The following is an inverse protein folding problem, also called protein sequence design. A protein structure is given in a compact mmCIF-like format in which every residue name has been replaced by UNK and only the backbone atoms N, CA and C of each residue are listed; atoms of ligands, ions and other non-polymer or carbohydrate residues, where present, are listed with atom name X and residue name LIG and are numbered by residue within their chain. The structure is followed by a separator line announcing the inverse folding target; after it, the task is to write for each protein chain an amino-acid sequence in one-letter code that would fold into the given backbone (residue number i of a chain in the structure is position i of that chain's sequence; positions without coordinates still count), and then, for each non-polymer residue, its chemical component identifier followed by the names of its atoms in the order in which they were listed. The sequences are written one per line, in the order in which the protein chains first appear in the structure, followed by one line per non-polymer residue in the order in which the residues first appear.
data_IF_151305903014
#
_entry.id   IF_151305903014
#
_cell.length_a   1.000
_cell.length_b   1.000
_cell.length_c   1.000
_cell.angle_alpha   90.00
_cell.angle_beta   90.00
_cell.angle_gamma   90.00
#
_symmetry.space_group_name_H-M   'P 1'
#
loop_
_entity.id
_entity.type
_entity.pdbx_description
1 polymer ?
#
# COMPACT_ATOMS: atom_id res chain seq x y z
N UNK A 1 78.75 16.07 30.18
CA UNK A 1 77.96 15.31 31.39
C UNK A 1 76.81 15.13 31.38
N UNK A 2 75.91 14.06 30.31
CA UNK A 2 75.70 12.66 30.45
C UNK A 2 74.43 12.51 30.92
N UNK A 3 73.25 12.09 30.24
CA UNK A 3 72.44 11.04 30.18
C UNK A 3 71.29 11.28 31.04
N UNK A 4 69.72 10.82 30.81
CA UNK A 4 69.03 9.72 30.25
C UNK A 4 67.68 10.13 29.70
N UNK A 5 67.71 9.42 28.69
CA UNK A 5 65.92 9.63 27.92
C UNK A 5 65.40 8.56 28.93
N UNK A 6 64.48 8.50 28.89
CA UNK A 6 63.08 7.27 29.01
C UNK A 6 61.76 8.07 28.62
N UNK A 7 62.18 6.88 27.61
CA UNK A 7 60.79 6.86 26.57
C UNK A 7 59.42 6.18 26.97
N UNK A 8 58.06 6.86 27.12
CA UNK A 8 57.14 6.27 27.87
C UNK A 8 56.05 6.22 26.51
N UNK A 9 55.69 5.34 26.29
CA UNK A 9 55.25 4.61 25.21
C UNK A 9 53.70 5.22 25.04
N UNK A 10 53.25 5.73 24.48
CA UNK A 10 51.95 6.60 24.02
C UNK A 10 51.21 4.98 23.93
N UNK A 11 50.03 4.66 24.46
CA UNK A 11 48.97 3.86 24.32
C UNK A 11 48.16 4.08 23.52
N UNK A 12 47.49 4.67 22.62
CA UNK A 12 46.79 4.49 21.68
C UNK A 12 45.58 3.87 22.36
N UNK A 13 44.71 4.18 23.04
CA UNK A 13 43.45 3.62 23.21
C UNK A 13 42.51 4.14 22.06
N UNK A 14 42.35 3.36 21.09
CA UNK A 14 41.76 3.74 19.78
C UNK A 14 39.91 3.94 20.30
N UNK A 15 39.65 4.64 20.75
CA UNK A 15 38.20 4.89 21.22
C UNK A 15 37.48 4.44 19.75
N UNK A 16 36.80 3.16 20.15
CA UNK A 16 35.72 3.26 18.82
C UNK A 16 34.65 3.52 19.45
N UNK A 17 34.44 4.94 18.58
CA UNK A 17 33.47 6.01 18.05
C UNK A 17 31.57 4.64 17.86
N UNK A 18 31.07 4.44 18.46
CA UNK A 18 30.24 3.11 18.21
C UNK A 18 29.12 4.55 18.03
N UNK A 19 28.35 4.74 16.74
CA UNK A 19 27.26 5.30 16.99
C UNK A 19 26.29 4.77 17.40
N UNK A 20 25.51 4.65 18.36
CA UNK A 20 24.40 4.10 18.41
C UNK A 20 23.31 3.50 17.79
N UNK A 21 22.93 2.80 17.69
CA UNK A 21 21.90 2.10 16.68
C UNK A 21 20.89 2.74 16.36
N UNK A 22 19.88 3.78 17.62
CA UNK A 22 19.25 4.32 17.71
C UNK A 22 19.29 5.89 16.84
N UNK A 23 20.73 5.85 16.97
CA UNK A 23 20.59 7.73 16.06
C UNK A 23 20.77 6.85 14.52
N UNK A 24 21.46 6.08 13.56
CA UNK A 24 21.23 5.56 12.60
C UNK A 24 19.52 5.61 12.23
N UNK A 25 18.40 4.78 12.59
CA UNK A 25 17.45 5.33 12.47
C UNK A 25 16.37 6.44 13.26
N UNK A 26 17.31 7.44 14.38
CA UNK A 26 16.47 8.30 14.27
C UNK A 26 16.96 9.89 13.15
N UNK A 27 15.94 9.94 12.24
CA UNK A 27 16.02 11.14 11.12
C UNK A 27 14.46 10.87 10.34
N UNK A 28 14.47 12.39 10.00
CA UNK A 28 13.22 12.84 8.53
C UNK A 28 13.92 12.29 7.14
N UNK A 29 15.03 11.55 7.07
CA UNK A 29 15.84 10.94 6.30
C UNK A 29 15.91 9.65 5.82
N UNK A 30 15.20 8.80 7.08
CA UNK A 30 15.02 7.27 7.13
C UNK A 30 15.09 6.58 5.41
N UNK A 31 15.76 6.07 5.01
CA UNK A 31 16.03 5.21 3.07
C UNK A 31 16.06 3.96 3.57
N UNK A 32 14.22 3.23 3.27
CA UNK A 32 14.39 1.71 3.40
C UNK A 32 15.12 1.02 2.15
N UNK A 33 15.68 1.78 1.01
CA UNK A 33 16.86 0.92 0.44
C UNK A 33 18.30 1.30 0.44
N UNK A 34 18.35 1.44 1.50
CA UNK A 34 20.13 1.96 1.90
C UNK A 34 20.65 0.85 2.60
N UNK A 35 21.57 0.03 2.40
CA UNK A 35 22.59 -1.08 2.62
C UNK A 35 22.93 -0.73 4.12
N UNK A 36 23.41 0.34 4.65
CA UNK A 36 23.72 0.74 5.69
C UNK A 36 22.76 0.21 6.80
N UNK A 37 21.33 0.63 6.33
CA UNK A 37 20.02 0.08 7.61
C UNK A 37 19.50 -1.17 7.08
N UNK A 38 20.09 -2.10 6.18
CA UNK A 38 19.55 -3.39 6.42
C UNK A 38 20.82 -4.00 7.11
N UNK A 39 22.35 -3.70 7.44
CA UNK A 39 23.20 -4.51 7.90
C UNK A 39 22.95 -3.89 9.64
N UNK A 40 22.55 -2.49 10.03
CA UNK A 40 22.36 -2.22 11.65
C UNK A 40 21.26 -3.23 12.06
N UNK A 41 19.62 -3.62 11.14
CA UNK A 41 18.74 -4.35 11.38
C UNK A 41 19.42 -5.88 11.62
N UNK A 42 20.19 -6.52 11.17
CA UNK A 42 21.08 -7.84 10.78
C UNK A 42 21.91 -7.78 12.23
N UNK A 43 22.96 -6.82 12.80
CA UNK A 43 23.25 -6.32 14.25
C UNK A 43 22.08 -6.55 15.11
N UNK A 44 21.19 -5.85 15.59
CA UNK A 44 20.57 -5.46 16.27
C UNK A 44 19.50 -6.57 16.14
N UNK A 45 19.15 -7.73 15.73
CA UNK A 45 18.34 -8.78 15.54
C UNK A 45 19.24 -10.24 15.94
N UNK A 46 20.72 -9.80 15.97
CA UNK A 46 21.83 -11.18 16.30
C UNK A 46 21.97 -11.30 17.44
N UNK A 47 21.51 -10.14 18.32
CA UNK A 47 21.60 -10.40 19.68
C UNK A 47 20.34 -10.79 20.66
N UNK A 48 19.26 -10.51 19.50
CA UNK A 48 17.83 -11.35 20.56
C UNK A 48 18.21 -13.13 20.53
N UNK A 49 18.86 -13.36 20.95
CA UNK A 49 18.77 -14.51 20.95
C UNK A 49 18.57 -15.06 22.32
N UNK A 50 16.85 -16.14 22.17
CA UNK A 50 16.21 -17.03 23.16
C UNK A 50 15.18 -16.65 24.01
N UNK A 51 14.25 -16.89 24.00
CA UNK A 51 13.14 -17.50 24.76
C UNK A 51 12.02 -16.60 25.40
N UNK A 52 11.87 -15.50 24.77
CA UNK A 52 10.56 -14.69 25.10
C UNK A 52 10.63 -13.28 23.41
N UNK A 53 10.02 -13.75 22.46
CA UNK A 53 9.25 -12.52 21.76
C UNK A 53 9.26 -11.04 22.45
N UNK A 54 10.25 -9.85 22.07
CA UNK A 54 10.19 -9.20 22.84
C UNK A 54 8.66 -8.15 22.88
N UNK A 55 8.54 -7.33 23.82
CA UNK A 55 7.08 -7.03 24.04
C UNK A 55 6.77 -6.03 22.50
N UNK A 56 7.70 -5.75 22.13
CA UNK A 56 7.22 -4.78 21.03
C UNK A 56 7.22 -5.53 19.70
N UNK A 57 7.63 -6.71 19.13
CA UNK A 57 7.49 -7.72 18.15
C UNK A 57 6.10 -8.23 18.45
N UNK A 58 5.69 -8.33 19.80
CA UNK A 58 4.31 -8.89 20.26
C UNK A 58 2.97 -8.16 19.74
N UNK A 59 3.61 -6.51 19.69
CA UNK A 59 2.48 -5.39 19.46
C UNK A 59 2.71 -5.23 18.67
N UNK A 60 3.84 -5.22 17.22
CA UNK A 60 3.23 -5.49 15.77
C UNK A 60 2.73 -6.45 15.16
N UNK A 61 3.53 -8.00 15.95
CA UNK A 61 2.42 -8.59 15.41
C UNK A 61 0.65 -8.78 15.28
N UNK A 62 0.68 -8.17 16.69
CA UNK A 62 -1.02 -7.66 17.04
C UNK A 62 -1.55 -6.77 16.23
N UNK A 63 -1.07 -5.56 15.92
CA UNK A 63 -1.28 -4.75 14.83
C UNK A 63 -1.73 -5.44 13.62
N UNK A 64 -0.33 -6.56 12.91
CA UNK A 64 -0.52 -7.45 11.88
C UNK A 64 -1.87 -7.86 11.69
N UNK A 65 -1.87 -8.94 12.58
CA UNK A 65 -3.33 -9.84 12.58
C UNK A 65 -4.61 -9.22 13.32
N UNK A 66 -4.48 -7.78 13.54
CA UNK A 66 -5.74 -6.97 13.31
C UNK A 66 -6.02 -6.61 11.60
N UNK A 67 -5.07 -6.05 11.06
CA UNK A 67 -5.19 -6.00 9.73
C UNK A 67 -5.68 -6.88 9.22
N UNK A 68 -5.01 -8.28 9.15
CA UNK A 68 -5.45 -9.52 8.67
C UNK A 68 -6.54 -9.86 8.97
N UNK A 69 -7.35 -9.56 10.45
CA UNK A 69 -8.86 -10.34 10.45
C UNK A 69 -10.22 -8.84 10.04
N UNK A 70 -9.95 -7.47 10.11
CA UNK A 70 -10.39 -6.87 9.77
C UNK A 70 -9.71 -5.87 8.82
N UNK A 71 -9.41 -6.02 7.27
CA UNK A 71 -8.69 -5.37 6.26
C UNK A 71 -9.34 -3.86 6.10
N UNK A 72 -8.80 -2.99 6.31
CA UNK A 72 -9.08 -2.24 5.55
C UNK A 72 -9.53 -2.13 3.90
N UNK A 73 -10.67 -1.34 3.49
CA UNK A 73 -10.81 -1.19 2.36
C UNK A 73 -9.65 -0.65 1.97
N UNK A 74 -9.53 -1.26 0.30
CA UNK A 74 -8.53 -1.06 -0.46
C UNK A 74 -6.95 -0.95 0.01
N UNK A 75 -6.91 -1.53 1.33
CA UNK A 75 -5.55 -1.59 1.76
C UNK A 75 -4.70 -3.11 2.12
N UNK A 76 -3.64 -3.15 1.22
CA UNK A 76 -2.98 -4.31 1.35
C UNK A 76 -1.73 -4.38 2.15
N UNK A 77 -1.40 -5.42 2.94
CA UNK A 77 -0.29 -5.35 4.32
C UNK A 77 0.09 -6.85 4.01
N UNK A 78 1.59 -6.85 3.86
CA UNK A 78 2.45 -7.84 3.83
C UNK A 78 3.65 -7.54 4.91
N UNK A 79 3.76 -8.67 6.05
CA UNK A 79 5.05 -8.46 6.62
C UNK A 79 6.42 -8.59 6.12
N UNK A 80 7.45 -8.31 5.72
CA UNK A 80 8.95 -8.69 5.31
C UNK A 80 9.05 -9.95 6.37
N UNK A 81 9.87 -11.36 5.32
CA UNK A 81 9.96 -12.30 6.00
C UNK A 81 11.40 -12.53 6.16
N UNK A 82 12.10 -11.65 6.20
CA UNK A 82 13.74 -11.14 6.62
C UNK A 82 13.45 -10.47 8.28
N UNK A 83 13.02 -9.33 8.17
CA UNK A 83 12.54 -8.49 9.12
C UNK A 83 10.87 -8.10 9.42
N UNK A 84 10.37 -8.64 10.64
CA UNK A 84 9.04 -8.43 10.83
C UNK A 84 8.79 -6.83 11.80
N UNK A 85 9.89 -5.67 11.82
CA UNK A 85 9.68 -4.74 11.41
C UNK A 85 9.52 -3.97 10.54
N UNK A 86 9.97 -4.89 9.19
CA UNK A 86 9.42 -3.87 8.29
C UNK A 86 8.33 -4.83 7.42
N UNK A 87 6.98 -3.49 7.04
CA UNK A 87 5.70 -3.88 6.71
C UNK A 87 5.70 -2.79 5.03
N UNK A 88 5.21 -4.13 3.95
CA UNK A 88 4.82 -3.48 2.91
C UNK A 88 3.24 -3.11 3.07
N UNK A 89 3.01 -1.95 2.57
CA UNK A 89 1.85 -1.35 2.43
C UNK A 89 1.22 -1.12 0.92
N UNK A 90 0.28 -1.61 0.45
CA UNK A 90 -0.19 -1.10 -0.69
C UNK A 90 -1.61 -0.40 -0.36
N UNK A 91 -1.84 0.67 -1.01
CA UNK A 91 -3.12 1.61 -0.84
C UNK A 91 -3.57 1.70 -2.29
N UNK A 92 -4.61 1.25 -2.63
CA UNK A 92 -5.53 1.74 -3.91
C UNK A 92 -6.01 2.71 -3.62
N UNK A 93 -5.90 3.66 -4.65
CA UNK A 93 -6.82 5.27 -4.84
C UNK A 93 -8.22 4.98 -4.81
N UNK A 94 -9.40 5.64 -3.81
CA UNK A 94 -10.08 5.71 -3.27
C UNK A 94 -11.31 6.09 -5.04
N UNK A 95 -12.30 5.10 -4.84
CA UNK A 95 -13.14 6.02 -6.61
C UNK A 95 -13.77 7.45 -6.24
N UNK A 96 -13.88 8.32 -7.34
CA UNK A 96 -14.03 9.60 -7.31
C UNK A 96 -13.17 10.69 -7.03
N UNK A 97 -11.70 10.16 -7.06
CA UNK A 97 -10.84 10.84 -6.59
C UNK A 97 -9.55 11.07 -7.93
N UNK A 98 -9.09 11.42 -8.04
CA UNK A 98 -7.64 11.71 -8.70
C UNK A 98 -6.89 10.75 -8.68
N UNK A 99 -6.90 10.32 -7.82
CA UNK A 99 -6.31 9.03 -7.06
C UNK A 99 -6.92 7.39 -7.51
N UNK A 100 -7.48 7.09 -8.28
CA UNK A 100 -9.10 6.03 -8.78
C UNK A 100 -8.14 5.06 -8.89
N UNK A 101 -7.84 4.21 -8.19
CA UNK A 101 -6.89 2.41 -8.99
C UNK A 101 -5.96 3.12 -8.75
N UNK A 102 -5.42 4.14 -8.49
CA UNK A 102 -3.84 3.93 -8.58
C UNK A 102 -2.95 3.13 -7.44
N UNK A 103 -1.70 2.88 -7.64
CA UNK A 103 -1.16 1.40 -6.74
C UNK A 103 -0.35 1.92 -5.81
N UNK A 104 -0.27 2.81 -4.71
CA UNK A 104 0.60 3.70 -3.79
C UNK A 104 0.84 2.80 -2.76
N UNK A 105 2.38 2.45 -3.18
CA UNK A 105 3.09 1.74 -2.48
C UNK A 105 3.72 2.22 -1.12
N UNK A 106 4.07 1.87 -0.36
CA UNK A 106 4.70 1.88 0.85
C UNK A 106 5.30 1.20 1.79
N UNK A 107 6.54 1.71 2.26
CA UNK A 107 7.20 0.63 3.41
C UNK A 107 7.27 1.84 4.73
N UNK A 108 6.76 0.93 5.90
CA UNK A 108 6.28 0.67 7.08
C UNK A 108 7.58 0.03 7.62
N UNK A 109 8.45 0.99 8.47
CA UNK A 109 9.25 0.23 10.00
C UNK A 109 9.01 0.52 10.95
N UNK A 110 9.09 -0.44 12.07
CA UNK A 110 8.56 0.24 13.31
C UNK A 110 9.79 0.03 14.09
N UNK A 111 10.25 0.80 14.79
CA UNK A 111 11.48 0.97 15.55
C UNK A 111 11.36 0.13 17.03
N UNK A 112 12.44 -0.24 17.29
CA UNK A 112 12.70 -0.93 18.46
C UNK A 112 12.00 -0.60 19.37
N UNK A 113 11.52 0.50 19.99
CA UNK A 113 10.88 1.35 20.70
C UNK A 113 9.40 1.81 20.65
N UNK A 114 8.58 0.75 19.17
CA UNK A 114 7.28 0.51 18.93
C UNK A 114 6.57 -0.25 20.00
N UNK A 115 5.29 0.49 20.54
CA UNK A 115 4.61 1.88 20.00
C UNK A 115 4.93 2.82 20.75
N UNK A 116 6.02 2.90 21.91
CA UNK A 116 6.17 3.94 22.48
C UNK A 116 6.48 5.44 21.37
N UNK A 117 7.22 4.97 20.50
CA UNK A 117 6.95 5.78 18.82
C UNK A 117 6.68 5.55 17.86
N UNK A 118 6.47 5.91 17.25
CA UNK A 118 5.62 6.07 15.40
C UNK A 118 6.42 5.03 14.84
N UNK A 119 5.88 4.57 14.23
CA UNK A 119 6.32 3.80 13.16
C UNK A 119 7.50 4.73 11.91
N UNK A 120 8.39 4.68 11.03
CA UNK A 120 8.96 4.78 10.29
C UNK A 120 7.91 4.99 8.84
N UNK A 121 7.63 5.94 8.04
CA UNK A 121 7.13 5.58 6.88
C UNK A 121 7.26 6.16 5.54
N UNK A 122 7.77 5.08 4.54
CA UNK A 122 8.44 5.91 3.35
C UNK A 122 7.23 5.50 1.89
N UNK A 123 6.93 6.85 1.56
CA UNK A 123 6.34 6.36 -0.27
C UNK A 123 7.27 6.16 -0.77
N UNK A 124 6.48 5.14 -1.53
CA UNK A 124 7.54 4.92 -3.04
C UNK A 124 7.44 4.86 -4.31
N UNK A 125 6.28 4.73 -4.33
CA UNK A 125 5.58 5.30 -5.68
C UNK A 125 5.49 7.01 -6.22
N UNK A 126 7.08 6.98 -6.75
CA UNK A 126 7.43 8.55 -6.81
C UNK A 126 7.89 8.27 -8.10
N UNK A 127 7.98 7.61 -8.80
CA UNK A 127 8.90 7.20 -10.07
C UNK A 127 10.34 7.61 -9.97
N UNK A 128 10.93 7.62 -8.88
CA UNK A 128 12.57 7.75 -8.92
C UNK A 128 12.58 9.31 -8.54
N UNK A 129 11.53 9.59 -7.60
CA UNK A 129 11.38 11.68 -7.04
C UNK A 129 11.32 12.45 -7.92
N UNK A 130 10.63 11.91 -9.06
CA UNK A 130 9.94 12.49 -10.18
C UNK A 130 8.12 13.25 -9.65
N UNK A 131 7.62 12.63 -9.21
CA UNK A 131 6.17 13.12 -8.71
C UNK A 131 6.24 13.21 -7.66
N UNK A 132 5.65 14.28 -7.09
CA UNK A 132 4.88 15.11 -6.50
C UNK A 132 3.11 14.72 -6.18
N UNK A 133 2.81 13.46 -5.47
CA UNK A 133 1.69 12.84 -5.83
C UNK A 133 0.35 13.83 -4.83
N UNK A 134 1.01 14.38 -3.95
CA UNK A 134 0.05 15.32 -2.63
C UNK A 134 0.71 16.19 -1.58
N UNK A 135 -0.25 17.46 -1.64
CA UNK A 135 0.55 18.22 -0.80
C UNK A 135 1.70 17.25 0.79
N UNK A 136 0.90 15.75 1.07
CA UNK A 136 1.56 15.79 2.12
C UNK A 136 2.08 14.24 1.59
N UNK A 137 2.01 13.87 0.26
CA UNK A 137 3.00 13.22 -0.27
C UNK A 137 4.20 13.35 -1.44
N UNK A 138 5.36 13.69 -0.69
CA UNK A 138 6.83 14.31 -1.52
C UNK A 138 7.56 13.17 -2.61
N UNK A 139 7.73 14.11 -3.16
CA UNK A 139 8.97 13.57 -4.72
C UNK A 139 9.87 12.46 -3.72
N UNK A 140 10.43 12.76 -2.15
CA UNK A 140 11.41 12.54 -1.84
C UNK A 140 11.09 11.22 -0.89
N UNK A 141 9.35 10.60 -1.40
CA UNK A 141 9.12 9.89 -0.62
C UNK A 141 8.23 10.18 0.99
N UNK A 142 8.84 11.55 1.60
CA UNK A 142 8.38 11.60 3.01
C UNK A 142 6.77 11.82 2.94
N UNK A 143 6.28 11.38 4.31
CA UNK A 143 4.64 11.49 4.35
C UNK A 143 4.16 12.27 5.19
N UNK A 144 3.37 13.24 5.15
CA UNK A 144 3.17 14.59 6.17
C UNK A 144 1.75 14.16 6.81
N UNK A 145 1.87 13.52 8.11
CA UNK A 145 1.04 13.76 8.70
C UNK A 145 0.87 13.40 10.11
N UNK A 146 0.07 14.28 11.20
CA UNK A 146 0.90 14.36 12.47
C UNK A 146 1.09 13.77 13.34
N UNK A 147 0.45 11.97 13.57
CA UNK A 147 0.47 10.89 13.68
C UNK A 147 1.73 10.86 13.64
N UNK A 148 2.67 10.69 13.07
CA UNK A 148 4.15 10.49 12.50
C UNK A 148 4.53 11.45 12.88
N UNK A 149 4.94 12.53 13.62
CA UNK A 149 5.04 13.80 13.91
C UNK A 149 5.78 14.77 12.60
N UNK A 150 5.17 14.51 11.28
CA UNK A 150 5.73 14.86 10.45
C UNK A 150 4.78 15.89 10.21
N UNK A 151 3.66 16.60 10.56
CA UNK A 151 2.58 17.59 10.18
C UNK A 151 2.08 18.27 11.70
N UNK A 152 1.57 19.14 11.34
CA UNK A 152 1.08 19.65 12.62
C UNK A 152 -0.80 18.96 13.13
N UNK A 153 -0.95 19.08 14.45
CA UNK A 153 -2.05 18.23 15.04
C UNK A 153 -2.04 17.18 15.53
N UNK A 154 -3.08 16.25 15.96
CA UNK A 154 -2.71 15.38 17.37
C UNK A 154 -1.77 13.84 16.99
N UNK A 155 -0.76 14.76 18.01
CA UNK A 155 0.66 13.20 17.87
C UNK A 155 0.14 12.30 18.08
N UNK A 156 1.41 10.93 17.77
CA UNK A 156 1.50 9.91 18.05
C UNK A 156 1.31 9.36 19.66
N UNK A 157 0.22 8.50 19.34
CA UNK A 157 0.43 7.84 21.08
C UNK A 157 0.72 5.92 21.22
N UNK A 158 0.57 5.52 22.21
CA UNK A 158 0.96 4.28 22.33
C UNK A 158 -0.19 3.35 21.75
N UNK A 159 -1.61 4.02 21.47
CA UNK A 159 -3.11 3.65 21.67
C UNK A 159 -2.71 3.62 20.03
N UNK A 160 -2.64 4.36 19.76
CA UNK A 160 -2.41 3.88 18.21
C UNK A 160 -2.37 3.01 17.30
N UNK A 161 -2.67 2.31 15.91
CA UNK A 161 -2.38 1.25 15.43
C UNK A 161 -1.96 1.31 14.18
N UNK A 162 -1.15 -0.26 13.61
CA UNK A 162 -0.47 0.24 12.12
C UNK A 162 -1.17 0.61 10.80
N UNK A 163 -3.04 0.17 11.35
CA UNK A 163 -4.12 -0.09 11.06
C UNK A 163 -4.69 1.75 10.93
N UNK A 164 -4.33 2.56 12.06
CA UNK A 164 -4.87 3.92 12.04
C UNK A 164 -3.83 4.70 11.18
N UNK A 165 -2.43 4.36 11.32
CA UNK A 165 -1.42 4.86 10.34
C UNK A 165 -2.04 4.74 8.73
N UNK A 166 -2.47 3.46 8.50
CA UNK A 166 -2.58 3.20 7.12
C UNK A 166 -4.06 4.34 6.69
N UNK A 167 -4.76 3.76 7.52
CA UNK A 167 -6.08 4.58 7.24
C UNK A 167 -5.92 6.71 6.91
N UNK A 168 -4.78 7.03 8.17
CA UNK A 168 -4.66 8.23 7.84
C UNK A 168 -3.84 8.91 6.72
N UNK A 169 -2.93 7.64 5.73
CA UNK A 169 -2.48 7.88 4.84
C UNK A 169 -3.61 7.98 3.23
N UNK A 170 -4.39 7.24 3.88
CA UNK A 170 -5.21 6.75 2.61
C UNK A 170 -6.02 8.21 2.55
N UNK A 171 -6.84 8.28 3.64
CA UNK A 171 -7.61 9.54 3.82
C UNK A 171 -6.75 10.91 3.48
N UNK A 172 -5.35 11.41 2.87
CA UNK A 172 -5.31 12.00 2.25
C UNK A 172 -5.79 12.03 0.73
N UNK A 173 -6.15 10.48 0.09
CA UNK A 173 -6.07 10.93 -0.88
C UNK A 173 -8.02 11.21 -1.48
N UNK A 174 -7.72 12.35 -0.97
CA UNK A 174 -8.87 12.98 -1.20
C UNK A 174 -9.66 13.44 -2.32
N UNK A 175 -10.83 13.87 -2.80
CA UNK A 175 -11.84 14.55 -4.38
C UNK A 175 -10.68 15.54 -4.79
N UNK A 176 -10.19 16.24 -3.70
CA UNK A 176 -9.53 18.28 -4.00
C UNK A 176 -8.41 18.27 -3.16
N UNK A 177 -7.56 16.94 -3.38
CA UNK A 177 -6.03 17.63 -2.89
C UNK A 177 -5.22 18.69 -2.45
N UNK A 178 -5.55 19.21 -3.47
CA UNK A 178 -5.06 21.04 -3.30
C UNK A 178 -5.07 21.89 -1.78
N UNK A 179 -6.46 21.56 -1.49
CA UNK A 179 -6.85 21.85 -0.51
C UNK A 179 -6.25 21.03 0.76
N UNK A 180 -5.33 20.47 0.97
CA UNK A 180 -4.38 19.79 1.67
C UNK A 180 -3.12 20.49 2.11
N UNK A 181 -2.50 21.52 0.96
CA UNK A 181 -1.60 22.61 1.63
C UNK A 181 -1.92 23.31 2.04
N UNK A 182 -1.33 23.94 3.21
CA UNK A 182 -2.37 24.75 4.46
C UNK A 182 -2.22 26.23 3.56
N UNK A 183 -3.11 26.95 4.27
CA UNK A 183 -3.55 28.31 3.37
C UNK A 183 -4.36 28.24 1.98
N UNK A 184 -4.41 27.17 1.51
CA UNK A 184 -5.36 26.79 -0.12
C UNK A 184 -6.63 25.94 0.24
N UNK A 185 -7.08 26.30 1.47
CA UNK A 185 -8.42 25.72 1.57
C UNK A 185 -9.40 26.68 0.89
N UNK A 186 -8.93 27.93 0.54
CA UNK A 186 -9.76 28.32 -0.66
C UNK A 186 -8.87 28.58 -2.05
N UNK A 187 -9.14 27.93 -3.31
CA UNK A 187 -8.25 28.35 -4.40
C UNK A 187 -8.07 30.00 -4.60
N UNK A 188 -6.84 29.90 -4.75
CA UNK A 188 -6.22 30.97 -5.13
C UNK A 188 -7.19 31.89 -6.54
N UNK A 189 -6.37 30.99 -7.41
CA UNK A 189 -7.18 31.05 -8.72
C UNK A 189 -8.38 30.49 -8.83
N UNK A 190 -9.50 30.53 -9.37
CA UNK A 190 -11.08 30.00 -9.41
C UNK A 190 -10.19 28.62 -10.91
N UNK A 191 -10.77 27.45 -10.56
CA UNK A 191 -10.22 26.18 -11.02
C UNK A 191 -8.54 25.62 -10.76
N UNK A 192 -8.04 26.53 -9.63
CA UNK A 192 -6.90 25.79 -9.59
C UNK A 192 -6.98 24.27 -8.76
N UNK A 193 -8.18 23.74 -7.94
CA UNK A 193 -8.56 22.27 -7.35
C UNK A 193 -8.19 21.16 -8.90
N UNK A 194 -8.93 22.28 -9.54
CA UNK A 194 -9.43 21.16 -11.10
C UNK A 194 -8.29 21.31 -11.88
N UNK A 195 -7.57 21.90 -12.13
CA UNK A 195 -6.22 22.15 -12.69
C UNK A 195 -5.47 20.96 -12.16
N UNK A 196 -5.23 21.04 -10.79
CA UNK A 196 -4.22 20.52 -9.81
C UNK A 196 -4.96 18.68 -9.93
N UNK A 197 -6.51 18.13 -9.63
CA UNK A 197 -6.46 17.09 -10.09
C UNK A 197 -6.40 16.72 -11.52
N UNK A 198 -6.55 17.51 -12.53
CA UNK A 198 -5.94 16.88 -13.66
C UNK A 198 -4.70 16.33 -13.71
N UNK A 199 -3.58 17.07 -13.14
CA UNK A 199 -2.30 16.74 -13.19
C UNK A 199 -1.96 15.16 -11.84
N UNK A 200 -2.86 15.62 -11.36
CA UNK A 200 -2.95 13.99 -10.13
C UNK A 200 -2.86 13.01 -10.61
N UNK A 201 -4.38 13.12 -11.63
CA UNK A 201 -5.22 11.59 -12.61
C UNK A 201 -4.43 11.51 -13.49
N UNK A 202 -3.77 12.11 -13.96
CA UNK A 202 -2.38 11.87 -15.18
C UNK A 202 -1.58 10.96 -14.72
N UNK A 203 -0.88 11.63 -13.67
CA UNK A 203 0.26 11.09 -13.01
C UNK A 203 0.29 9.93 -12.39
N UNK A 204 -1.35 10.05 -12.01
CA UNK A 204 -1.93 8.08 -11.30
C UNK A 204 -1.73 7.16 -12.15
N UNK A 205 -2.40 7.31 -13.39
CA UNK A 205 -2.66 6.09 -14.49
C UNK A 205 -0.74 6.32 -14.94
N UNK A 206 -0.10 7.28 -14.88
CA UNK A 206 1.12 7.41 -15.60
C UNK A 206 2.23 6.30 -14.49
N UNK A 207 2.15 6.43 -13.25
CA UNK A 207 3.16 6.32 -12.10
C UNK A 207 2.28 5.30 -11.53
N UNK A 208 0.93 5.49 -11.14
CA UNK A 208 1.00 4.77 -9.76
C UNK A 208 0.36 3.32 -10.60
N UNK A 209 -0.31 3.59 -11.49
CA UNK A 209 -1.26 2.18 -12.45
C UNK A 209 0.29 1.70 -13.48
N UNK A 210 0.94 2.39 -14.45
CA UNK A 210 1.31 1.61 -15.66
C UNK A 210 2.79 1.52 -14.93
N UNK A 211 3.23 2.40 -14.39
CA UNK A 211 4.39 2.54 -14.01
C UNK A 211 4.69 1.36 -12.74
N UNK A 212 3.78 1.32 -11.96
CA UNK A 212 4.06 0.03 -10.95
C UNK A 212 3.70 -1.28 -11.48
N UNK A 213 2.85 -1.42 -11.90
CA UNK A 213 2.32 -2.28 -12.67
C UNK A 213 3.80 -3.27 -13.57
N UNK A 214 4.01 -2.58 -14.41
CA UNK A 214 5.45 -2.78 -15.32
C UNK A 214 6.67 -2.39 -13.95
N UNK A 215 5.98 -1.99 -12.90
CA UNK A 215 7.79 -1.96 -12.17
C UNK A 215 9.30 -1.15 -12.77
N UNK A 216 8.45 -0.15 -13.59
CA UNK A 216 9.23 0.89 -14.38
C UNK A 216 10.36 1.23 -13.36
N UNK A 217 10.27 1.78 -12.03
CA UNK A 217 11.05 2.28 -10.94
C UNK A 217 11.96 1.52 -11.09
N UNK A 218 11.79 -0.13 -10.83
CA UNK A 218 12.84 -1.09 -10.44
C UNK A 218 12.76 -1.22 -8.70
N UNK A 219 11.29 -1.06 -8.42
CA UNK A 219 10.95 -1.28 -6.87
C UNK A 219 11.14 -2.52 -6.49
N UNK A 220 11.53 -3.10 -4.76
CA UNK A 220 11.67 -4.44 -4.66
C UNK A 220 9.99 -4.01 -3.97
N UNK A 221 8.86 -4.95 -4.57
CA UNK A 221 7.64 -4.95 -4.44
C UNK A 221 7.53 -6.86 -4.19
N UNK A 222 7.38 -7.17 -3.15
CA UNK A 222 7.11 -8.42 -3.05
C UNK A 222 6.08 -9.22 -4.07
N UNK A 223 6.07 -10.21 -4.35
CA UNK A 223 5.26 -10.84 -5.28
C UNK A 223 3.77 -10.87 -5.06
N UNK A 224 3.29 -11.27 -3.90
CA UNK A 224 1.79 -11.09 -3.14
C UNK A 224 1.10 -10.18 -3.73
N UNK A 225 1.94 -8.84 -3.18
CA UNK A 225 1.19 -7.57 -3.46
C UNK A 225 1.50 -6.80 -5.14
N UNK A 226 2.41 -7.57 -5.88
CA UNK A 226 2.12 -7.17 -7.65
C UNK A 226 1.18 -8.29 -8.08
N UNK A 227 0.95 -9.99 -7.46
CA UNK A 227 -0.11 -10.36 -8.01
C UNK A 227 -1.72 -9.82 -7.72
N UNK A 228 -1.50 -9.30 -7.06
CA UNK A 228 -3.11 -8.59 -6.65
C UNK A 228 -3.25 -6.73 -7.07
N UNK A 229 -2.00 -6.33 -7.59
CA UNK A 229 -1.70 -5.06 -8.14
C UNK A 229 -2.20 -5.58 -9.95
N UNK A 230 -1.72 -6.57 -10.86
CA UNK A 230 -2.27 -7.11 -11.77
C UNK A 230 -3.49 -7.47 -11.60
N UNK A 231 -4.30 -8.45 -10.78
CA UNK A 231 -5.90 -8.73 -10.81
C UNK A 231 -6.42 -7.06 -10.72
N UNK A 232 -6.26 -6.49 -10.07
CA UNK A 232 -6.83 -5.26 -9.88
C UNK A 232 -6.66 -4.19 -10.80
N UNK A 233 -5.63 -4.27 -11.58
CA UNK A 233 -5.38 -3.83 -12.78
C UNK A 233 -5.91 -4.02 -14.03
N UNK A 234 -6.51 -5.41 -13.97
CA UNK A 234 -7.12 -5.58 -15.01
C UNK A 234 -9.09 -5.51 -14.73
N UNK A 235 -9.40 -5.26 -13.80
CA UNK A 235 -10.37 -4.73 -13.25
C UNK A 235 -11.06 -3.24 -13.23
N UNK A 236 -9.93 -3.00 -12.84
CA UNK A 236 -9.88 -1.19 -13.17
C UNK A 236 -9.73 -1.08 -14.49
N UNK A 237 -9.10 -1.52 -15.50
CA UNK A 237 -8.52 -1.21 -17.09
C UNK A 237 -9.85 -0.66 -18.01
N UNK A 238 -11.54 -1.42 -17.65
CA UNK A 238 -12.27 -0.20 -18.54
C UNK A 238 -12.28 1.23 -18.07
N UNK A 239 -11.96 1.58 -17.03
CA UNK A 239 -12.44 2.93 -16.44
C UNK A 239 -10.65 3.63 -16.41
N UNK A 240 -9.81 3.08 -16.51
CA UNK A 240 -8.53 3.65 -17.11
C UNK A 240 -8.38 4.18 -18.64
N UNK A 241 -9.06 3.08 -19.43
CA UNK A 241 -9.25 3.31 -20.97
C UNK A 241 -10.12 4.46 -21.39
N UNK A 242 -11.52 4.18 -20.21
CA UNK A 242 -12.50 5.42 -20.71
C UNK A 242 -11.43 6.93 -20.31
N UNK A 243 -11.25 6.67 -19.24
CA UNK A 243 -10.27 8.17 -18.85
C UNK A 243 -9.57 8.79 -19.91
N UNK A 244 -8.59 7.72 -20.40
CA UNK A 244 -7.16 8.22 -21.43
C UNK A 244 -8.00 8.75 -22.75
N UNK A 245 -9.30 7.89 -23.05
CA UNK A 245 -9.66 8.02 -24.53
C UNK A 245 -10.71 9.56 -24.21
N UNK A 246 -11.16 10.11 -22.94
CA UNK A 246 -12.00 11.09 -23.15
C UNK A 246 -11.36 12.44 -23.21
N UNK A 247 -9.85 12.21 -22.44
CA UNK A 247 -8.55 13.23 -22.29
C UNK A 247 -7.90 13.00 -23.61
N UNK A 248 -7.45 12.33 -24.73
CA UNK A 248 -6.67 12.30 -25.54
C UNK A 248 -6.06 13.41 -26.52
N UNK A 249 -7.40 14.33 -26.84
CA UNK A 249 -7.45 15.66 -26.80
C UNK A 249 -6.25 16.54 -26.09
N UNK A 250 -6.15 16.15 -25.31
CA UNK A 250 -5.33 17.45 -24.07
C UNK A 250 -3.84 17.01 -24.27
N UNK A 251 -3.98 16.06 -24.78
CA UNK A 251 -2.23 15.09 -25.24
C UNK A 251 -1.22 16.66 -25.96
N UNK A 252 -0.17 16.85 -25.33
CA UNK A 252 0.81 17.70 -25.65
C UNK A 252 0.45 19.41 -24.63
N UNK A 253 -0.64 19.45 -24.21
CA UNK A 253 -0.68 20.61 -23.54
C UNK A 253 0.01 20.61 -22.00
N UNK A 254 0.51 21.76 -22.08
CA UNK A 254 1.36 22.23 -20.92
C UNK A 254 0.32 21.69 -19.07
N UNK A 255 1.29 21.44 -18.42
CA UNK A 255 0.03 21.00 -16.98
C UNK A 255 1.04 22.32 -16.46
N UNK A 256 -0.24 22.68 -15.93
CA UNK A 256 -0.37 24.27 -15.24
C UNK A 256 -0.33 23.93 -13.30
N UNK A 257 0.54 23.50 -13.06
CA UNK A 257 0.34 23.12 -11.67
C UNK A 257 0.28 24.57 -10.76
N UNK A 258 -1.17 24.21 -10.07
CA UNK A 258 -1.01 25.74 -9.12
C UNK A 258 -0.21 26.23 -7.73
N UNK A 259 0.89 25.26 -7.78
CA UNK A 259 2.30 25.46 -6.79
C UNK A 259 3.50 25.77 -7.41
N UNK A 260 3.04 26.02 -9.29
CA UNK A 260 4.52 26.19 -9.76
C UNK A 260 5.32 25.61 -10.16
N UNK A 261 5.02 24.35 -9.48
CA UNK A 261 5.74 22.86 -9.89
C UNK A 261 5.63 22.54 -11.60
N UNK A 262 7.23 22.78 -11.96
CA UNK A 262 6.91 21.70 -13.30
C UNK A 262 6.67 20.60 -13.15
N UNK A 263 5.73 20.08 -14.14
CA UNK A 263 5.15 18.65 -14.56
C UNK A 263 5.56 18.29 -16.07
N UNK A 264 5.79 19.25 -16.96
CA UNK A 264 5.77 18.71 -18.44
C UNK A 264 4.66 18.78 -18.86
N UNK A 265 4.46 18.48 -19.96
CA UNK A 265 2.86 17.93 -20.75
C UNK A 265 2.20 16.52 -20.37
N UNK A 266 0.57 16.96 -20.51
CA UNK A 266 -0.15 15.67 -20.81
C UNK A 266 0.25 15.03 -21.73
N UNK A 267 0.65 13.55 -21.97
CA UNK A 267 1.13 12.65 -23.02
C UNK A 267 -0.35 11.61 -22.69
N UNK A 268 -1.67 11.57 -22.99
CA UNK A 268 -2.66 11.02 -22.67
C UNK A 268 -2.43 9.98 -24.20
N UNK A 269 -2.08 10.08 -25.25
CA UNK A 269 -2.27 9.04 -26.58
C UNK A 269 -0.76 7.97 -25.91
N UNK A 270 0.01 8.42 -25.81
CA UNK A 270 1.19 7.26 -25.39
C UNK A 270 1.13 6.51 -24.07
N UNK A 271 0.09 7.39 -23.31
CA UNK A 271 -0.46 6.30 -21.65
C UNK A 271 -1.39 5.45 -22.79
N UNK A 272 -2.12 5.69 -23.34
CA UNK A 272 -3.31 4.81 -24.08
C UNK A 272 -2.52 3.78 -24.60
N UNK A 273 -1.59 3.76 -25.15
CA UNK A 273 -0.80 2.72 -26.05
C UNK A 273 0.05 2.12 -24.83
N UNK A 274 0.73 2.52 -23.98
CA UNK A 274 1.04 1.57 -23.07
C UNK A 274 0.35 0.94 -21.88
N UNK A 275 -1.14 1.40 -22.06
CA UNK A 275 -2.05 0.75 -21.38
C UNK A 275 -2.64 -0.26 -22.06
N UNK A 276 -2.88 -0.29 -23.11
CA UNK A 276 -3.10 -1.05 -23.96
C UNK A 276 -2.20 -2.36 -24.21
N UNK A 277 -1.05 -2.18 -24.37
CA UNK A 277 0.30 -2.93 -24.45
C UNK A 277 0.43 -3.73 -22.91
N UNK A 278 0.48 -3.39 -21.81
CA UNK A 278 0.29 -3.90 -20.47
C UNK A 278 -0.94 -4.49 -20.76
N UNK A 279 -2.08 -4.49 -20.73
CA UNK A 279 -3.13 -5.44 -20.49
C UNK A 279 -3.04 -6.53 -21.43
N UNK A 280 -2.77 -6.34 -22.98
CA UNK A 280 -1.81 -7.30 -23.72
C UNK A 280 -1.40 -8.42 -23.21
N UNK A 281 -0.31 -7.86 -22.19
CA UNK A 281 0.84 -8.74 -21.36
C UNK A 281 0.59 -9.50 -20.47
N UNK A 282 -0.69 -8.99 -19.75
CA UNK A 282 -1.48 -9.54 -18.53
C UNK A 282 -2.60 -10.74 -18.93
N UNK A 283 -3.08 -10.16 -19.90
CA UNK A 283 -4.13 -10.94 -20.45
C UNK A 283 -3.49 -12.25 -20.86
N UNK A 284 -4.02 -13.89 -20.57
CA UNK A 284 -3.11 -14.94 -20.59
C UNK A 284 -3.69 -14.96 -22.35
N UNK A 285 -2.61 -16.13 -22.82
CA UNK A 285 -2.74 -16.01 -24.64
C UNK A 285 -4.49 -16.38 -24.83
N UNK A 286 -5.11 -16.17 -25.88
CA UNK A 286 -6.43 -17.13 -26.16
C UNK A 286 -5.93 -18.38 -26.31
N UNK A 287 -5.37 -19.24 -25.73
CA UNK A 287 -5.97 -20.48 -25.73
C UNK A 287 -7.48 -21.12 -26.11
N UNK A 288 -7.39 -21.68 -27.65
CA UNK A 288 -8.53 -22.31 -28.43
C UNK A 288 -9.41 -22.92 -27.45
N UNK A 289 -10.35 -22.96 -27.25
CA UNK A 289 -11.32 -23.90 -26.33
C UNK A 289 -10.99 -25.31 -26.35
N UNK A 290 -10.26 -26.06 -25.19
CA UNK A 290 -10.46 -27.17 -24.61
C UNK A 290 -9.14 -27.54 -23.75
N UNK A 291 -10.04 -28.12 -22.29
CA UNK A 291 -9.04 -29.11 -21.78
C UNK A 291 -8.29 -29.09 -20.67
N UNK A 292 -8.96 -28.97 -19.28
CA UNK A 292 -8.18 -29.46 -18.30
C UNK A 292 -6.62 -29.10 -17.69
N UNK A 293 -6.30 -28.92 -16.61
CA UNK A 293 -6.04 -29.98 -15.46
C UNK A 293 -5.31 -28.73 -14.47
N UNK A 294 -5.73 -29.39 -13.27
CA UNK A 294 -5.50 -28.04 -11.73
C UNK A 294 -3.69 -28.50 -11.43
N UNK A 295 -3.26 -27.38 -11.03
CA UNK A 295 -2.30 -26.83 -10.05
C UNK A 295 -2.13 -26.23 -9.41
N UNK A 296 -1.78 -27.02 -7.91
CA UNK A 296 -1.94 -26.67 -6.72
C UNK A 296 -1.34 -25.29 -6.21
N UNK A 297 -1.92 -24.07 -5.36
CA UNK A 297 -1.67 -23.20 -5.23
C UNK A 297 -1.41 -23.40 -3.41
N UNK A 298 -0.58 -23.02 -2.95
CA UNK A 298 -0.37 -22.73 -1.05
C UNK A 298 -1.06 -22.54 -0.54
N UNK A 299 -1.13 -22.82 0.65
CA UNK A 299 -2.14 -22.70 1.47
C UNK A 299 -2.56 -21.57 1.80
N UNK A 300 -1.54 -20.61 1.87
CA UNK A 300 -1.13 -18.72 2.57
C UNK A 300 -1.86 -17.82 1.42
N UNK A 301 -1.23 -18.47 -0.27
CA UNK A 301 -1.99 -17.70 -0.96
C UNK A 301 -3.37 -17.77 -1.26
N UNK A 302 -4.21 -19.07 -0.99
CA UNK A 302 -5.46 -18.96 -1.35
C UNK A 302 -6.38 -18.85 -0.45
N UNK A 303 -5.55 -18.20 0.90
CA UNK A 303 -6.83 -17.43 1.72
C UNK A 303 -6.64 -15.90 1.23
N UNK A 304 -5.73 -15.06 0.61
CA UNK A 304 -6.04 -13.97 0.56
C UNK A 304 -6.30 -13.74 -1.14
N UNK A 305 -6.28 -14.70 -1.76
CA UNK A 305 -6.87 -14.88 -2.88
C UNK A 305 -8.78 -14.51 -2.84
N UNK A 306 -8.80 -15.47 -2.07
CA UNK A 306 -10.40 -16.17 -1.36
C UNK A 306 -10.78 -14.83 -0.95
N UNK A 307 -10.01 -14.27 0.01
CA UNK A 307 -10.65 -12.75 0.13
C UNK A 307 -10.81 -11.96 -0.32
N UNK A 308 -9.79 -11.36 -1.37
CA UNK A 308 -9.68 -10.44 -2.59
C UNK A 308 -10.79 -10.58 -3.65
N UNK A 309 -11.05 -12.32 -3.62
CA UNK A 309 -12.38 -12.38 -4.76
C UNK A 309 -13.41 -12.12 -3.93
N UNK A 310 -13.37 -12.30 -2.67
CA UNK A 310 -14.52 -12.03 -1.60
C UNK A 310 -15.56 -10.74 -1.07
N UNK A 311 -14.42 -9.89 -1.09
CA UNK A 311 -14.47 -8.55 -0.71
C UNK A 311 -14.96 -7.73 -1.98
N UNK A 312 -14.25 -7.37 -2.94
CA UNK A 312 -14.38 -6.66 -4.22
C UNK A 312 -15.83 -7.37 -4.93
N UNK A 313 -15.90 -8.78 -4.71
CA UNK A 313 -17.28 -8.75 -5.99
C UNK A 313 -18.32 -8.38 -5.32
N UNK A 314 -18.20 -8.79 -3.97
CA UNK A 314 -19.59 -8.05 -3.29
C UNK A 314 -19.35 -6.48 -3.60
N UNK A 315 -18.65 -5.66 -3.20
CA UNK A 315 -18.76 -4.63 -3.53
C UNK A 315 -19.01 -4.14 -4.96
N UNK A 316 -18.37 -4.64 -5.81
CA UNK A 316 -18.78 -3.83 -7.26
C UNK A 316 -20.04 -4.83 -7.43
N UNK A 317 -20.66 -6.08 -6.96
CA UNK A 317 -22.15 -5.90 -7.43
C UNK A 317 -23.45 -5.24 -6.84
N UNK A 318 -22.68 -4.67 -5.53
CA UNK A 318 -24.01 -4.22 -4.85
C UNK A 318 -24.10 -2.34 -5.02
N UNK A 319 -22.43 -2.22 -5.55
CA UNK A 319 -22.77 -0.66 -5.80
C UNK A 319 -23.21 -0.62 -7.49
N UNK A 320 -23.16 -1.51 -8.57
CA UNK A 320 -23.83 -1.47 -9.75
C UNK A 320 -25.43 -1.47 -9.63
N UNK A 321 -25.69 -2.49 -8.65
CA UNK A 321 -27.06 -2.72 -8.37
C UNK A 321 -27.82 -1.51 -7.93
N UNK A 322 -26.83 -0.66 -6.76
CA UNK A 322 -27.81 0.70 -6.69
C UNK A 322 -27.45 1.82 -6.89
N UNK A 323 -26.66 1.87 -8.11
CA UNK A 323 -26.79 3.15 -8.69
C UNK A 323 -27.51 3.05 -9.88
N UNK A 324 -28.03 2.02 -10.32
CA UNK A 324 -29.03 2.18 -11.57
C UNK A 324 -30.39 1.48 -11.07
N UNK A 325 -30.51 1.34 -9.55
CA UNK A 325 -32.02 1.55 -8.94
C UNK A 325 -32.30 2.79 -8.40
N UNK A 326 -30.89 3.61 -8.09
CA UNK A 326 -31.41 5.04 -7.80
C UNK A 326 -31.61 6.18 -9.51
N UNK A 327 -31.38 5.30 -10.57
CA UNK A 327 -31.71 6.14 -11.79
C UNK A 327 -32.88 5.84 -11.93
N UNK A 328 -34.13 4.97 -10.69
CA UNK A 328 -35.30 4.66 -11.43
C UNK A 328 -36.18 4.99 -10.35
N UNK A 329 -36.22 6.38 -10.38
CA UNK A 329 -37.38 7.12 -8.96
C UNK A 329 -38.42 5.92 -8.57
N UNK A 330 -38.67 6.55 -7.70
CA UNK A 330 -39.98 6.18 -6.57
C UNK A 330 -40.34 4.83 -6.05
N UNK A 331 -40.69 5.06 -4.84
CA UNK A 331 -41.38 4.34 -3.77
C UNK A 331 -41.10 2.54 -3.73
N UNK A 332 -39.91 2.39 -4.47
CA UNK A 332 -39.75 0.82 -4.43
C UNK A 332 -38.12 0.59 -3.21
N UNK A 333 -37.60 1.60 -3.18
CA UNK A 333 -36.42 1.79 -2.26
C UNK A 333 -36.66 0.88 -0.62
N UNK A 334 -37.67 1.04 -0.54
CA UNK A 334 -37.80 0.73 1.17
C UNK A 334 -38.24 -0.91 0.83
N UNK A 335 -38.60 -1.66 0.01
CA UNK A 335 -38.84 -2.88 -0.61
C UNK A 335 -37.67 -3.32 -0.87
N UNK A 336 -36.49 -3.22 -1.39
CA UNK A 336 -35.39 -3.77 -2.06
C UNK A 336 -33.99 -3.01 -0.63
N UNK A 337 -34.46 -2.12 0.20
CA UNK A 337 -33.41 -2.38 1.01
C UNK A 337 -34.05 -3.54 2.35
N UNK A 338 -35.53 -3.81 2.41
CA UNK A 338 -35.80 -4.75 3.11
C UNK A 338 -34.98 -6.51 2.57
N UNK A 339 -35.48 -6.10 1.31
CA UNK A 339 -34.61 -7.82 0.53
C UNK A 339 -33.02 -7.85 0.35
N UNK A 340 -32.47 -6.81 0.40
CA UNK A 340 -31.06 -6.36 0.11
C UNK A 340 -30.70 -7.10 1.99
N UNK A 341 -31.33 -6.57 2.92
CA UNK A 341 -31.35 -7.12 4.18
C UNK A 341 -31.45 -8.48 4.90
N UNK A 342 -32.50 -8.73 4.38
CA UNK A 342 -33.10 -10.54 4.11
C UNK A 342 -32.25 -11.47 3.67
N UNK A 343 -31.57 -10.49 1.83
CA UNK A 343 -30.58 -11.55 1.43
C UNK A 343 -28.73 -12.07 2.21
N UNK A 344 -28.58 -10.62 2.88
CA UNK A 344 -27.44 -10.35 3.16
C UNK A 344 -27.61 -11.38 4.39
N UNK A 345 -28.80 -11.28 5.57
CA UNK A 345 -28.64 -11.92 7.11
C UNK A 345 -28.78 -13.38 6.13
N UNK A 346 -29.38 -13.88 5.32
CA UNK A 346 -29.72 -15.39 4.88
C UNK A 346 -28.35 -15.96 3.93
N UNK A 347 -27.27 -15.25 3.77
CA UNK A 347 -26.20 -15.11 3.21
C UNK A 347 -25.05 -15.79 4.66
N UNK A 348 -24.91 -14.58 5.43
CA UNK A 348 -24.45 -14.60 6.63
C UNK A 348 -25.09 -16.18 8.01
N UNK A 349 -26.46 -16.25 7.17
CA UNK A 349 -26.45 -17.40 8.06
C UNK A 349 -25.90 -18.97 7.37
N UNK A 350 -25.92 -18.69 5.71
CA UNK A 350 -25.63 -19.83 5.36
C UNK A 350 -23.76 -20.13 5.21
N UNK A 351 -22.97 -19.15 5.43
CA UNK A 351 -21.67 -18.91 5.99
C UNK A 351 -21.32 -19.60 7.35
N UNK A 352 -22.32 -19.48 8.15
CA UNK A 352 -22.04 -20.04 9.70
C UNK A 352 -22.39 -21.23 9.68
N UNK A 353 -23.55 -21.98 8.56
CA UNK A 353 -23.63 -23.43 8.61
C UNK A 353 -22.48 -24.01 7.35
N UNK A 354 -21.82 -23.74 6.73
CA UNK A 354 -20.45 -23.74 6.01
C UNK A 354 -19.13 -24.36 6.67
N UNK A 355 -18.85 -23.46 7.69
CA UNK A 355 -17.54 -23.07 7.95
C UNK A 355 -17.54 -24.56 9.10
N UNK A 356 -18.22 -25.00 9.65
CA UNK A 356 -18.20 -26.11 10.63
C UNK A 356 -17.88 -27.27 9.53
N UNK A 357 -18.21 -27.68 8.51
CA UNK A 357 -18.18 -28.73 7.60
C UNK A 357 -17.07 -28.77 6.97
N UNK A 358 -16.76 -27.07 6.75
CA UNK A 358 -15.10 -27.01 5.73
C UNK A 358 -14.07 -26.85 6.60
N UNK A 359 -13.99 -26.97 8.09
CA UNK A 359 -13.35 -27.31 9.48
C UNK A 359 -12.95 -28.85 9.47
N UNK A 360 -14.02 -29.15 9.51
CA UNK A 360 -13.79 -31.10 9.22
C UNK A 360 -12.93 -32.03 8.53
N UNK A 361 -13.65 -30.65 7.12
CA UNK A 361 -12.64 -31.77 6.06
C UNK A 361 -11.05 -31.57 5.98
N UNK A 362 -10.45 -29.97 6.33
CA UNK A 362 -9.20 -30.37 6.82
C UNK A 362 -8.48 -30.58 7.87
N UNK A 363 -8.87 -31.52 9.18
CA UNK A 363 -8.28 -32.09 9.99
C UNK A 363 -8.31 -33.26 9.01
N UNK A 364 -9.76 -34.35 8.15
CA UNK A 364 -9.26 -34.93 7.65
C UNK A 364 -7.95 -35.58 6.27
N UNK A 365 -7.50 -34.17 6.10
CA UNK A 365 -6.89 -34.29 5.17
C UNK A 365 -5.37 -34.00 5.65
N UNK A 366 -5.54 -33.41 6.89
CA UNK A 366 -4.17 -33.79 7.84
C UNK A 366 -3.70 -34.97 8.07
N UNK A 367 -4.91 -36.03 8.66
CA UNK A 367 -3.93 -37.35 9.48
C UNK A 367 -4.23 -38.26 8.03
N UNK A 368 -4.52 -37.96 6.68
CA UNK A 368 -3.88 -39.04 5.42
C UNK A 368 -2.30 -38.31 5.02
N UNK A 369 -2.00 -37.61 5.39
CA UNK A 369 -0.92 -36.99 5.10
C UNK A 369 0.11 -37.51 6.14
N UNK A 370 0.14 -37.80 7.40
CA UNK A 370 0.87 -38.74 8.12
C UNK A 370 0.99 -40.31 7.95
N UNK A 371 0.17 -40.56 6.85
CA UNK A 371 0.46 -42.29 7.21
C UNK A 371 0.70 -42.49 5.64
N UNK A 372 1.54 -42.18 5.27
CA UNK A 372 2.46 -41.79 3.91
C UNK A 372 3.83 -41.95 3.95
N UNK A 373 4.50 -41.45 5.31
CA UNK A 373 5.88 -41.02 5.80
C UNK A 373 6.27 -41.88 6.90
N UNK A 374 6.09 -43.14 7.17
CA UNK A 374 6.65 -44.65 7.33
C UNK A 374 7.17 -45.81 6.80
#
# INVERSE_FOLDING_TARGET
MSKTAKSNGAEAVAASSETPVADLISGNDWDPQSEKNIAAVLQATSHLSTSCTAPFLLRIKRDMMAIYHDPPPGILVLQDERDMTVIHALITGSFDTPYEGGFFYFIVRCPPDYPIKPPHVKFMTTAGGSVRFNPNLYKCGKVCISILGTWSGPAWTPALTLSSVLISIQSLLTENPYHNEPGFEREKNSGDSKRYNEIIQHETIRVAVIGMVNNDSGLCIPEPLMDAMRQSFLQFYPYYEATLLSKVHFSGCVMQDPFGQDRGVFNYKYLLERLRALKKKLSPPQEEAASASSSSVSPGSEVVLVWLRFTMSVEMKEQKVVVDLIKMGGACITYVVLAISAWVLIRLVQACFWLPSYLKNIDQTKTKTKTKQN
#
